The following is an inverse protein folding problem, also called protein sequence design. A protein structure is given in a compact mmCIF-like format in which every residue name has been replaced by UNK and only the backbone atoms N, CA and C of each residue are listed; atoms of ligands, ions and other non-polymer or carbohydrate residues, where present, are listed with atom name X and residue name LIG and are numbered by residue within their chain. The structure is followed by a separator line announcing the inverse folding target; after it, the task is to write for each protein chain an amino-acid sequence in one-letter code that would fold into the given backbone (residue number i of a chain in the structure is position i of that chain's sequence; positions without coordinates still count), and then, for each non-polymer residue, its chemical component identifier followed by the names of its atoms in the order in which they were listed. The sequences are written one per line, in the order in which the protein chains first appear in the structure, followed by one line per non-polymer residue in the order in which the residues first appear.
data_IF_147953464305
#
_entry.id   IF_147953464305
#
_cell.length_a   1.000
_cell.length_b   1.000
_cell.length_c   1.000
_cell.angle_alpha   90.00
_cell.angle_beta   90.00
_cell.angle_gamma   90.00
#
_symmetry.space_group_name_H-M   'P 1'
#
loop_
_entity.id
_entity.type
_entity.pdbx_description
1 polymer ?
#
# COMPACT_ATOMS: atom_id res chain seq x y z
N UNK A 1 26.49 6.91 -7.34
CA UNK A 1 25.80 5.84 -7.21
C UNK A 1 25.14 5.58 -5.94
N UNK A 2 24.26 5.66 -5.38
CA UNK A 2 23.85 4.99 -3.99
C UNK A 2 23.34 3.47 -4.29
N UNK A 3 24.48 2.61 -3.43
CA UNK A 3 24.12 1.52 -3.25
C UNK A 3 23.26 1.32 -2.46
N UNK A 4 21.89 1.72 -2.92
CA UNK A 4 20.76 1.48 -1.76
C UNK A 4 19.93 -0.44 -1.58
N UNK A 5 20.96 -0.94 -0.92
CA UNK A 5 20.69 -2.26 -0.79
C UNK A 5 20.57 -1.66 0.59
N UNK A 6 18.89 -2.56 0.44
CA UNK A 6 18.40 -2.21 2.26
C UNK A 6 18.65 -3.50 2.66
N UNK A 7 19.68 -3.04 3.84
CA UNK A 7 19.98 -3.82 5.20
C UNK A 7 19.11 -4.49 5.88
N UNK A 8 18.05 -4.29 5.94
CA UNK A 8 17.19 -5.10 6.62
C UNK A 8 16.03 -5.19 5.15
N UNK A 9 15.51 -6.44 5.21
CA UNK A 9 14.67 -6.73 4.04
C UNK A 9 13.34 -7.07 4.67
N UNK A 10 12.22 -6.80 4.65
CA UNK A 10 11.04 -7.81 5.10
C UNK A 10 11.11 -8.89 4.42
N UNK A 11 10.48 -10.21 5.18
CA UNK A 11 10.23 -11.35 4.21
C UNK A 11 8.75 -11.90 4.63
N UNK A 12 8.54 -12.16 3.28
CA UNK A 12 7.15 -12.56 2.99
C UNK A 12 7.13 -14.07 3.09
N UNK A 13 5.54 -14.63 4.04
CA UNK A 13 5.49 -16.31 3.81
C UNK A 13 4.17 -16.29 2.89
N UNK A 14 4.79 -17.50 1.80
CA UNK A 14 3.32 -17.73 1.15
C UNK A 14 3.20 -19.40 1.37
N UNK A 15 1.94 -19.73 1.15
CA UNK A 15 1.58 -21.20 1.01
C UNK A 15 3.03 -22.31 0.46
N UNK A 16 2.44 -22.13 -0.93
CA UNK A 16 3.05 -22.75 -2.11
C UNK A 16 3.09 -21.64 -3.59
N UNK A 17 2.55 -20.62 -3.60
CA UNK A 17 2.35 -20.15 -4.51
C UNK A 17 3.60 -18.52 -4.48
N UNK A 18 4.45 -18.83 -4.13
CA UNK A 18 5.33 -17.45 -4.03
C UNK A 18 5.52 -16.77 -5.34
N UNK A 19 5.93 -17.72 -6.28
CA UNK A 19 6.74 -17.31 -7.74
C UNK A 19 5.68 -17.08 -8.39
N UNK A 20 3.82 -17.46 -8.18
CA UNK A 20 3.04 -16.03 -8.78
C UNK A 20 2.87 -15.00 -8.27
N UNK A 21 3.01 -14.67 -6.68
CA UNK A 21 2.78 -13.44 -6.02
C UNK A 21 3.97 -12.51 -6.26
N UNK A 22 5.35 -12.60 -6.40
CA UNK A 22 6.43 -12.03 -6.58
C UNK A 22 5.81 -11.55 -8.38
N UNK A 23 5.67 -12.53 -9.54
CA UNK A 23 5.53 -11.89 -10.49
C UNK A 23 4.22 -11.14 -10.70
N UNK A 24 3.17 -11.35 -10.13
CA UNK A 24 2.32 -10.59 -9.78
C UNK A 24 2.20 -9.06 -9.54
N UNK A 25 2.95 -8.71 -8.19
CA UNK A 25 3.18 -7.75 -7.31
C UNK A 25 4.65 -7.23 -8.35
N UNK A 26 5.61 -7.73 -9.13
CA UNK A 26 6.20 -7.19 -10.00
C UNK A 26 5.86 -6.49 -11.21
N UNK A 27 4.71 -7.00 -11.59
CA UNK A 27 3.93 -6.30 -12.74
C UNK A 27 3.08 -5.08 -12.51
N UNK A 28 2.89 -4.51 -11.19
CA UNK A 28 2.15 -3.83 -10.72
C UNK A 28 3.07 -2.55 -10.70
N UNK A 29 3.93 -2.22 -9.77
CA UNK A 29 4.74 -1.56 -9.21
C UNK A 29 5.62 -1.13 -9.94
N UNK A 30 6.08 0.06 -10.49
CA UNK A 30 7.36 0.71 -11.19
C UNK A 30 8.54 0.09 -10.81
N UNK A 31 9.75 0.31 -11.03
CA UNK A 31 11.03 0.40 -10.78
C UNK A 31 11.27 -0.89 -10.24
N UNK A 32 10.74 -2.01 -10.38
CA UNK A 32 10.34 -3.87 -9.66
C UNK A 32 11.12 -4.21 -10.80
N UNK A 33 11.26 -5.12 -9.94
CA UNK A 33 12.26 -6.11 -10.71
C UNK A 33 12.31 -8.14 -9.78
N UNK A 34 12.34 -9.00 -10.52
CA UNK A 34 12.64 -10.58 -9.98
C UNK A 34 13.74 -10.98 -10.11
N UNK A 35 14.33 -10.83 -8.48
CA UNK A 35 15.64 -11.41 -8.24
C UNK A 35 15.85 -13.08 -8.77
N UNK A 36 16.68 -13.58 -6.96
CA UNK A 36 16.29 -14.95 -7.26
C UNK A 36 15.63 -15.33 -6.96
N UNK A 37 14.79 -16.59 -7.84
CA UNK A 37 13.91 -17.18 -7.52
C UNK A 37 14.31 -18.77 -7.34
N UNK A 38 13.49 -19.63 -6.77
CA UNK A 38 13.42 -20.75 -6.96
C UNK A 38 11.94 -21.46 -6.09
N UNK A 39 11.59 -22.63 -5.62
CA UNK A 39 10.17 -22.99 -5.30
C UNK A 39 10.12 -22.67 -3.88
N UNK A 40 11.08 -22.54 -3.29
CA UNK A 40 11.32 -22.93 -1.66
C UNK A 40 11.27 -20.99 -1.27
N UNK A 41 12.09 -20.27 -1.85
CA UNK A 41 12.57 -18.97 -1.51
C UNK A 41 12.67 -18.17 -2.59
N UNK A 42 12.47 -16.99 -2.67
CA UNK A 42 12.91 -15.42 -3.46
C UNK A 42 13.16 -14.54 -2.88
N UNK A 43 13.76 -13.54 -3.93
CA UNK A 43 14.27 -12.26 -3.88
C UNK A 43 13.52 -11.69 -4.93
N UNK A 44 13.09 -10.35 -4.82
CA UNK A 44 12.41 -9.26 -5.29
C UNK A 44 12.06 -8.18 -4.66
N UNK A 45 12.25 -6.81 -6.04
CA UNK A 45 12.22 -5.30 -5.73
C UNK A 45 11.22 -4.99 -6.09
N UNK A 46 10.12 -4.20 -4.88
CA UNK A 46 9.04 -3.08 -5.61
C UNK A 46 9.34 -1.98 -5.50
N UNK A 47 9.12 -1.26 -6.44
CA UNK A 47 9.47 0.55 -6.04
C UNK A 47 10.87 0.72 -5.47
N UNK A 48 11.88 -0.34 -5.82
CA UNK A 48 13.20 -0.21 -4.67
C UNK A 48 13.59 -0.52 -3.58
N UNK A 49 12.07 -1.21 -2.97
CA UNK A 49 12.45 -2.01 -1.60
C UNK A 49 12.47 -3.50 -2.03
N UNK A 50 13.58 -3.92 -1.55
CA UNK A 50 13.66 -5.26 -1.78
C UNK A 50 13.13 -6.42 -0.63
N UNK A 51 12.23 -6.85 -1.24
CA UNK A 51 12.06 -8.32 -0.16
C UNK A 51 12.41 -9.74 -0.15
N UNK A 52 12.49 -10.18 0.82
CA UNK A 52 12.62 -11.73 0.74
C UNK A 52 11.23 -12.29 0.42
N UNK A 53 11.15 -13.92 -0.02
CA UNK A 53 9.75 -14.89 0.19
C UNK A 53 10.09 -15.77 0.57
N UNK A 54 9.23 -16.61 1.18
CA UNK A 54 9.50 -18.15 1.45
C UNK A 54 8.09 -18.91 1.25
N UNK A 55 8.06 -19.91 0.57
CA UNK A 55 7.43 -20.93 0.21
C UNK A 55 6.84 -21.88 1.26
N UNK A 56 6.23 -21.77 2.62
CA UNK A 56 6.45 -22.19 4.15
C UNK A 56 5.58 -23.09 4.26
N UNK A 57 4.44 -23.18 3.80
CA UNK A 57 3.12 -24.06 3.82
C UNK A 57 1.87 -22.92 4.81
N UNK A 58 1.05 -23.94 5.05
CA UNK A 58 -0.60 -22.80 5.42
C UNK A 58 -0.57 -22.49 6.92
N UNK A 59 0.75 -22.24 7.57
CA UNK A 59 0.34 -22.68 9.16
C UNK A 59 0.41 -21.05 9.23
N UNK A 60 1.30 -20.24 8.75
CA UNK A 60 1.87 -18.93 8.67
C UNK A 60 0.99 -18.16 7.90
N UNK A 61 0.03 -17.04 8.25
CA UNK A 61 -0.84 -15.98 7.48
C UNK A 61 -0.66 -14.90 7.60
N UNK A 62 -1.34 -14.03 6.58
CA UNK A 62 -0.93 -12.82 6.30
C UNK A 62 -2.02 -12.52 7.52
N UNK A 63 -1.27 -11.27 8.15
CA UNK A 63 -2.36 -10.50 8.99
C UNK A 63 -2.16 -9.03 8.85
N UNK A 64 -3.03 -7.96 9.07
CA UNK A 64 -2.34 -6.59 8.98
C UNK A 64 -1.76 -5.99 9.84
N UNK A 65 -1.04 -6.83 10.84
CA UNK A 65 -0.07 -6.43 11.67
C UNK A 65 1.44 -6.15 10.90
N UNK A 66 1.42 -6.35 9.57
CA UNK A 66 2.41 -5.85 8.97
C UNK A 66 1.57 -5.51 7.23
N UNK A 67 1.80 -4.43 7.12
CA UNK A 67 0.83 -3.57 5.86
C UNK A 67 2.66 -2.30 5.12
N UNK A 68 2.04 -2.63 3.72
CA UNK A 68 2.93 -1.65 3.04
C UNK A 68 2.42 -0.65 2.56
N UNK A 69 2.73 1.14 2.98
CA UNK A 69 1.87 1.40 2.62
C UNK A 69 2.80 2.25 1.05
N UNK A 70 1.77 3.00 0.47
CA UNK A 70 2.06 3.10 -1.06
C UNK A 70 1.73 4.45 -1.11
N UNK A 71 2.94 5.58 -1.15
CA UNK A 71 2.59 7.00 -1.10
C UNK A 71 2.32 7.10 -2.79
N UNK A 72 0.69 7.71 -2.66
CA UNK A 72 0.94 7.92 -4.41
C UNK A 72 0.53 9.21 -4.58
N UNK A 73 0.48 9.70 -5.74
CA UNK A 73 0.64 11.54 -6.35
C UNK A 73 -0.34 11.93 -6.41
N UNK A 74 -1.48 11.35 -7.11
CA UNK A 74 -2.96 11.51 -6.66
C UNK A 74 -3.72 10.62 -6.76
N UNK A 75 -5.13 10.69 -7.91
CA UNK A 75 -6.11 10.11 -7.75
C UNK A 75 -6.06 8.60 -8.30
N UNK A 76 -5.38 9.10 -9.95
CA UNK A 76 -4.63 8.48 -10.66
C UNK A 76 -4.14 7.15 -10.03
N UNK A 77 -3.13 7.22 -9.33
CA UNK A 77 -2.34 6.60 -8.98
C UNK A 77 -2.80 5.69 -7.50
N UNK A 78 -4.18 6.40 -6.97
CA UNK A 78 -4.77 5.60 -5.95
C UNK A 78 -5.70 4.81 -6.75
N UNK A 79 -6.07 4.97 -7.71
CA UNK A 79 -6.75 3.91 -8.27
C UNK A 79 -6.36 2.65 -9.29
N UNK A 80 -5.04 3.38 -10.02
CA UNK A 80 -4.34 2.09 -10.32
C UNK A 80 -3.90 0.69 -9.20
N UNK A 81 -3.62 1.64 -8.41
CA UNK A 81 -3.63 0.60 -7.26
C UNK A 81 -4.25 -0.02 -6.65
N UNK A 82 -5.14 0.67 -6.39
CA UNK A 82 -6.72 -0.26 -5.50
C UNK A 82 -7.31 -1.15 -6.89
N UNK A 83 -7.40 -0.52 -8.02
CA UNK A 83 -7.84 -1.19 -8.86
C UNK A 83 -7.36 -2.82 -9.33
N UNK A 84 -5.73 -2.37 -9.41
CA UNK A 84 -4.70 -3.52 -9.52
C UNK A 84 -4.92 -4.58 -8.37
N UNK A 85 -4.39 -4.15 -7.42
CA UNK A 85 -4.20 -5.11 -6.32
C UNK A 85 -5.74 -5.54 -5.74
N UNK A 86 -6.89 -5.07 -5.68
CA UNK A 86 -7.88 -5.93 -5.51
C UNK A 86 -8.20 -6.98 -6.64
N UNK A 87 -7.77 -7.10 -8.03
CA UNK A 87 -7.68 -8.24 -8.68
C UNK A 87 -6.75 -9.73 -7.98
N UNK A 88 -7.75 -10.26 -7.47
CA UNK A 88 -6.83 -11.72 -6.28
C UNK A 88 -6.81 -11.08 -5.18
N UNK A 89 -7.41 -10.00 -4.71
CA UNK A 89 -7.21 -9.50 -3.50
C UNK A 89 -8.49 -9.18 -2.51
N UNK A 90 -8.81 -8.56 -1.35
CA UNK A 90 -10.15 -8.34 -0.44
C UNK A 90 -9.46 -6.96 -0.20
N UNK A 91 -11.01 -5.81 -0.73
CA UNK A 91 -10.68 -4.72 -0.25
C UNK A 91 -11.22 -4.70 1.27
N UNK A 92 -10.03 -3.70 2.02
CA UNK A 92 -10.13 -3.33 3.46
C UNK A 92 -10.01 -2.08 3.10
N UNK A 93 -10.79 -1.65 4.49
CA UNK A 93 -11.02 -0.07 4.69
C UNK A 93 -9.20 0.46 5.71
N UNK A 94 -8.93 1.36 4.81
CA UNK A 94 -7.37 1.88 4.77
C UNK A 94 -8.16 3.42 4.69
N UNK A 95 -6.65 3.89 5.18
CA UNK A 95 -6.64 5.63 5.63
C UNK A 95 -5.81 6.32 5.10
N UNK A 96 -6.10 7.77 4.27
CA UNK A 96 -4.94 8.50 3.95
C UNK A 96 -4.23 9.11 5.40
N UNK A 97 -3.01 8.27 5.59
CA UNK A 97 -2.31 9.00 6.87
C UNK A 97 -2.28 9.96 6.89
N UNK A 98 -1.94 10.70 5.85
CA UNK A 98 -1.47 12.63 5.73
C UNK A 98 -3.14 13.48 6.24
N UNK A 99 -4.37 13.19 5.99
CA UNK A 99 -5.63 13.81 6.13
C UNK A 99 -5.84 13.51 7.73
N UNK A 100 -5.99 12.36 8.03
CA UNK A 100 -5.87 11.68 9.26
C UNK A 100 -5.32 12.31 10.35
N UNK A 101 -4.08 12.98 10.15
CA UNK A 101 -3.05 13.50 11.09
C UNK A 101 -2.80 14.86 10.80
N UNK A 102 -3.47 15.98 9.64
CA UNK A 102 -3.51 16.90 9.50
C UNK A 102 -3.48 17.81 11.03
N UNK A 103 -2.76 19.09 10.96
CA UNK A 103 -2.48 19.68 12.68
C UNK A 103 -4.09 20.31 12.82
N UNK A 104 -4.93 20.39 12.01
CA UNK A 104 -6.08 20.88 12.17
C UNK A 104 -7.09 19.90 12.58
N UNK A 105 -7.14 19.99 13.56
CA UNK A 105 -8.17 18.69 14.47
C UNK A 105 -9.87 18.53 13.61
N UNK A 106 -10.24 19.96 13.57
CA UNK A 106 -11.59 19.95 12.27
C UNK A 106 -11.40 19.28 10.79
N UNK A 107 -10.12 19.86 10.19
CA UNK A 107 -10.32 18.87 8.91
C UNK A 107 -10.33 17.12 8.95
N UNK A 108 -9.36 16.83 10.29
CA UNK A 108 -8.96 15.06 10.95
C UNK A 108 -10.14 14.75 11.04
N UNK A 109 -10.83 14.96 11.95
CA UNK A 109 -12.22 14.64 12.41
C UNK A 109 -12.73 14.99 11.12
N UNK A 110 -13.31 15.20 10.29
CA UNK A 110 -14.13 15.50 9.07
C UNK A 110 -13.61 14.48 8.12
N UNK A 111 -12.32 14.38 7.77
CA UNK A 111 -11.76 13.37 6.61
C UNK A 111 -11.67 12.22 7.40
N UNK A 112 -11.87 11.96 8.89
CA UNK A 112 -11.63 10.55 9.17
C UNK A 112 -13.49 9.94 9.51
N UNK A 113 -14.16 11.12 9.62
CA UNK A 113 -15.63 10.56 9.37
C UNK A 113 -15.84 10.32 8.03
N UNK A 114 -15.54 11.11 6.73
CA UNK A 114 -15.89 11.00 5.43
C UNK A 114 -15.11 9.22 5.07
N UNK A 115 -13.84 9.12 5.45
CA UNK A 115 -13.16 7.67 4.91
C UNK A 115 -14.23 6.95 6.02
N UNK A 116 -13.95 6.58 7.20
CA UNK A 116 -14.70 5.47 7.76
C UNK A 116 -16.29 4.96 7.15
N UNK A 117 -17.06 6.07 6.08
CA UNK A 117 -18.48 5.63 5.29
C UNK A 117 -17.53 5.28 3.75
N UNK A 118 -16.25 5.04 4.10
CA UNK A 118 -15.93 4.48 2.31
C UNK A 118 -15.46 3.15 2.11
N UNK A 119 -16.03 2.10 0.96
CA UNK A 119 -15.26 1.41 1.08
C UNK A 119 -13.83 1.13 -0.16
N UNK A 120 -14.28 2.35 -0.92
CA UNK A 120 -12.82 2.60 -1.95
C UNK A 120 -12.80 3.98 -1.27
N UNK A 121 -11.12 4.55 -1.12
CA UNK A 121 -10.91 5.84 -0.90
C UNK A 121 -10.69 6.77 -2.43
N UNK A 122 -12.31 8.28 -2.54
CA UNK A 122 -11.87 8.83 -3.10
C UNK A 122 -11.31 10.65 -2.10
N UNK A 123 -9.63 10.52 -2.78
CA UNK A 123 -9.06 11.61 -1.92
C UNK A 123 -9.97 13.35 -2.41
N UNK A 124 -10.24 13.15 -3.67
CA UNK A 124 -11.21 14.54 -3.66
C UNK A 124 -12.55 14.84 -2.63
N UNK A 125 -13.20 14.16 -2.53
CA UNK A 125 -14.11 13.44 -1.52
C UNK A 125 -13.53 14.16 0.37
N UNK A 126 -12.10 13.21 0.73
CA UNK A 126 -11.57 13.81 1.89
C UNK A 126 -11.48 14.86 1.93
N UNK A 127 -10.76 15.35 0.60
CA UNK A 127 -10.40 16.70 0.52
C UNK A 127 -11.26 17.47 0.94
N UNK A 128 -12.66 17.84 -0.07
CA UNK A 128 -13.71 18.74 0.18
C UNK A 128 -13.92 18.13 1.41
N UNK A 129 -14.30 16.93 2.89
CA UNK A 129 -14.85 16.80 3.66
C UNK A 129 -13.52 17.48 4.87
N UNK A 130 -12.65 17.71 4.41
CA UNK A 130 -11.51 18.15 5.29
C UNK A 130 -11.89 20.12 4.80
N UNK A 131 -11.77 20.09 3.92
CA UNK A 131 -11.59 21.87 3.42
C UNK A 131 -12.90 22.53 3.99
N UNK A 132 -14.04 21.99 4.07
CA UNK A 132 -15.38 22.18 4.13
C UNK A 132 -15.51 21.94 5.67
N UNK A 133 -14.49 21.65 6.40
CA UNK A 133 -14.43 21.74 8.43
C UNK A 133 -13.64 22.60 8.82
N UNK A 134 -12.73 23.15 7.71
CA UNK A 134 -12.25 24.62 8.37
C UNK A 134 -11.52 24.79 6.67
N UNK A 135 -12.47 26.40 6.79
CA UNK A 135 -12.33 27.18 5.39
C UNK A 135 -10.94 27.76 5.36
N UNK A 136 -10.47 27.62 6.59
CA UNK A 136 -9.39 28.72 6.62
C UNK A 136 -7.89 28.37 5.84
N UNK A 137 -8.00 28.89 4.43
CA UNK A 137 -6.85 30.07 3.75
C UNK A 137 -7.07 30.21 2.35
N UNK A 138 -8.23 31.04 2.03
CA UNK A 138 -9.18 31.92 1.09
C UNK A 138 -8.62 33.47 1.54
N UNK A 139 -7.39 33.71 1.61
CA UNK A 139 -6.55 35.02 1.34
C UNK A 139 -5.37 35.14 0.44
#
# INVERSE_FOLDING_TARGET
MSIVSTRIQPCLWFDDQLEEAVRFYTSIFPSSSIGHLTPLVGEFTLDGLTFRAINGGPDLRFSEAVSFAVTCADQTEVDYYWDSLVDGGEESACGLYELVTDPDRARREAATRAMLGMRRLVVRDLEAAADAASPAASS
#
